data_IF_059354050969
#
_entry.id   IF_059354050969
#
_cell.length_a   1.000
_cell.length_b   1.000
_cell.length_c   1.000
_cell.angle_alpha   90.00
_cell.angle_beta   90.00
_cell.angle_gamma   90.00
#
_symmetry.space_group_name_H-M   'P 1'
#
loop_
_entity.id
_entity.type
_entity.pdbx_description
1 polymer ?
#
# COMPACT_ATOMS: atom_id res chain seq x y z
N UNK A 1 -8.72 -6.18 -20.33
CA UNK A 1 -9.40 -4.97 -19.77
C UNK A 1 -8.77 -3.93 -19.34
N UNK A 2 -9.50 -2.53 -19.08
CA UNK A 2 -8.77 -1.60 -18.03
C UNK A 2 -8.31 -1.95 -16.76
N UNK A 3 -9.50 -2.90 -16.20
CA UNK A 3 -9.14 -3.28 -14.84
C UNK A 3 -8.24 -4.60 -14.13
N UNK A 4 -7.68 -4.97 -15.38
CA UNK A 4 -6.80 -5.92 -15.02
C UNK A 4 -5.29 -5.38 -15.24
N UNK A 5 -4.49 -5.24 -13.77
CA UNK A 5 -3.11 -5.08 -14.09
C UNK A 5 -2.31 -5.97 -14.82
N UNK A 6 -1.27 -5.22 -15.10
CA UNK A 6 -0.68 -6.39 -16.10
C UNK A 6 0.43 -6.59 -15.28
N UNK A 7 1.32 -8.07 -15.18
CA UNK A 7 2.01 -8.49 -14.38
C UNK A 7 3.29 -7.26 -14.74
N UNK A 8 4.56 -7.23 -13.96
CA UNK A 8 6.04 -7.02 -14.43
C UNK A 8 6.75 -7.95 -15.07
N UNK A 9 7.85 -7.29 -15.59
CA UNK A 9 8.28 -8.16 -16.06
C UNK A 9 9.41 -9.63 -15.25
N UNK A 10 9.49 -9.18 -13.79
CA UNK A 10 9.57 -10.28 -12.98
C UNK A 10 8.60 -10.56 -12.50
N UNK A 11 7.43 -10.58 -12.54
CA UNK A 11 6.00 -11.60 -12.63
C UNK A 11 5.19 -10.64 -11.07
N UNK A 12 6.02 -9.65 -10.63
CA UNK A 12 4.92 -8.75 -9.54
C UNK A 12 3.70 -8.31 -9.81
N UNK A 13 2.86 -8.66 -9.29
CA UNK A 13 1.75 -8.05 -9.40
C UNK A 13 1.60 -6.13 -9.20
N UNK A 14 1.27 -5.47 -10.15
CA UNK A 14 0.73 -4.30 -9.72
C UNK A 14 -0.60 -4.18 -9.37
N UNK A 15 -1.01 -3.00 -8.58
CA UNK A 15 -2.52 -2.28 -8.24
C UNK A 15 -2.79 -1.55 -9.50
N UNK A 16 -2.00 -0.97 -9.81
CA UNK A 16 -2.59 0.38 -11.29
C UNK A 16 -2.46 -0.53 -12.42
N UNK A 17 -3.51 -0.54 -12.89
CA UNK A 17 -3.90 -1.00 -14.30
C UNK A 17 -4.32 0.54 -15.49
N UNK A 18 -4.39 0.45 -16.62
CA UNK A 18 -4.94 1.43 -17.48
C UNK A 18 -5.64 2.46 -16.89
N UNK A 19 -4.76 3.18 -15.73
CA UNK A 19 -5.47 4.59 -15.20
C UNK A 19 -6.33 4.43 -14.18
N UNK A 20 -6.23 3.21 -13.61
CA UNK A 20 -7.21 2.77 -13.08
C UNK A 20 -6.43 2.17 -11.51
N UNK A 21 -6.59 1.92 -10.05
CA UNK A 21 -6.17 1.34 -9.46
C UNK A 21 -7.32 0.12 -8.84
N UNK A 22 -6.76 -1.40 -8.73
CA UNK A 22 -7.46 -2.28 -8.92
C UNK A 22 -7.09 -2.56 -7.17
N UNK A 23 -8.10 -2.58 -6.26
CA UNK A 23 -7.30 -3.29 -5.15
C UNK A 23 -8.57 -3.85 -4.23
N UNK A 24 -8.15 -4.35 -2.65
CA UNK A 24 -9.57 -4.77 -2.11
C UNK A 24 -9.26 -4.35 -0.84
N UNK A 25 -10.51 -3.86 -0.05
CA UNK A 25 -10.94 -3.54 1.11
C UNK A 25 -11.84 -3.65 1.67
N UNK A 26 -11.52 -4.66 2.79
CA UNK A 26 -12.36 -5.50 3.71
C UNK A 26 -13.02 -6.26 3.17
N UNK A 27 -12.47 -7.41 2.23
CA UNK A 27 -13.16 -8.25 1.37
C UNK A 27 -14.01 -7.63 0.16
N UNK A 28 -14.19 -6.64 0.13
CA UNK A 28 -14.68 -5.51 -1.07
C UNK A 28 -13.46 -5.34 -2.34
N UNK A 29 -13.68 -5.45 -3.68
CA UNK A 29 -12.80 -5.60 -4.51
C UNK A 29 -13.52 -3.78 -4.73
N UNK A 30 -12.51 -3.30 -5.26
CA UNK A 30 -12.20 -1.76 -4.92
C UNK A 30 -11.79 -0.94 -6.48
N UNK A 31 -12.25 -0.66 -7.53
CA UNK A 31 -11.89 -0.47 -8.79
C UNK A 31 -12.05 1.50 -8.45
N UNK A 32 -10.58 2.19 -8.42
CA UNK A 32 -10.46 3.22 -7.80
C UNK A 32 -9.96 3.93 -9.12
N UNK A 33 -9.93 5.74 -8.75
CA UNK A 33 -9.09 6.64 -9.31
C UNK A 33 -8.55 8.03 -8.82
N UNK A 34 -8.08 8.47 -8.18
CA UNK A 34 -8.11 9.70 -7.42
C UNK A 34 -7.72 11.36 -8.22
N UNK A 35 -8.20 12.13 -8.32
CA UNK A 35 -7.31 13.35 -9.13
C UNK A 35 -7.15 14.87 -8.20
N UNK A 36 -6.52 15.66 -8.64
CA UNK A 36 -6.12 16.83 -8.32
C UNK A 36 -5.36 17.84 -9.13
N UNK A 37 -5.89 18.87 -9.12
CA UNK A 37 -5.37 20.27 -9.71
C UNK A 37 -5.38 21.13 -8.76
N UNK A 38 -4.60 22.64 -8.56
CA UNK A 38 -4.92 23.25 -7.42
C UNK A 38 -6.35 23.67 -6.82
N UNK A 39 -6.21 24.14 -5.64
CA UNK A 39 -7.71 23.79 -5.15
C UNK A 39 -8.33 22.91 -5.33
N UNK A 40 -8.60 22.04 -5.64
CA UNK A 40 -9.48 20.80 -6.37
C UNK A 40 -8.77 19.45 -6.19
N UNK A 41 -9.78 18.79 -5.34
CA UNK A 41 -9.18 17.11 -5.37
C UNK A 41 -10.64 16.72 -5.66
N UNK A 42 -10.09 15.58 -5.74
CA UNK A 42 -11.49 14.68 -6.13
C UNK A 42 -10.71 13.15 -6.13
N UNK A 43 -11.84 12.13 -5.64
CA UNK A 43 -11.67 10.67 -5.16
C UNK A 43 -12.91 10.19 -6.16
N UNK A 44 -12.69 8.69 -6.71
CA UNK A 44 -13.95 8.08 -7.59
C UNK A 44 -13.09 6.73 -7.21
N UNK A 45 -14.70 5.69 -6.28
CA UNK A 45 -14.60 4.55 -6.48
C UNK A 45 -15.97 3.91 -7.02
N UNK A 46 -15.64 2.61 -7.38
CA UNK A 46 -16.91 1.62 -7.87
C UNK A 46 -16.38 0.44 -7.20
N UNK A 47 -17.14 -0.54 -6.20
CA UNK A 47 -17.36 -1.81 -5.86
C UNK A 47 -17.74 -2.52 -6.65
N UNK A 48 -17.39 -3.39 -7.36
CA UNK A 48 -18.11 -3.80 -8.24
C UNK A 48 -19.49 -4.92 -8.17
N UNK A 49 -18.58 -5.52 -6.42
CA UNK A 49 -19.42 -6.87 -5.94
C UNK A 49 -20.78 -6.18 -5.28
N UNK A 50 -20.97 -5.09 -5.02
CA UNK A 50 -21.26 -4.47 -4.55
C UNK A 50 -22.53 -3.13 -4.92
N UNK A 51 -22.47 -2.60 -6.29
CA UNK A 51 -22.84 -1.69 -7.44
C UNK A 51 -22.54 -0.90 -6.99
N UNK A 52 -21.55 -0.25 -6.10
CA UNK A 52 -21.60 0.68 -5.11
C UNK A 52 -20.79 1.92 -5.89
N UNK A 53 -21.06 2.80 -6.28
CA UNK A 53 -20.15 3.89 -7.51
C UNK A 53 -20.08 5.13 -5.75
N UNK A 54 -18.71 5.55 -5.03
CA UNK A 54 -18.17 6.78 -4.62
C UNK A 54 -17.90 7.80 -5.37
N UNK A 55 -18.35 8.78 -5.49
CA UNK A 55 -17.60 10.09 -5.73
C UNK A 55 -17.38 11.14 -4.96
N UNK A 56 -16.38 11.48 -4.81
CA UNK A 56 -16.14 13.08 -3.84
C UNK A 56 -15.39 14.01 -4.58
N UNK A 57 -16.15 15.09 -4.58
CA UNK A 57 -15.21 16.30 -5.42
C UNK A 57 -15.01 16.98 -4.02
N UNK A 58 -13.79 18.06 -4.25
CA UNK A 58 -13.52 19.03 -3.02
C UNK A 58 -13.28 20.04 -3.82
N UNK A 59 -13.33 21.51 -3.37
CA UNK A 59 -12.74 22.34 -3.98
C UNK A 59 -11.86 23.08 -2.99
N UNK A 60 -11.20 22.45 -2.47
CA UNK A 60 -9.91 22.54 -1.09
C UNK A 60 -8.71 21.33 -1.13
N UNK A 61 -8.21 21.42 -0.60
CA UNK A 61 -6.18 20.84 -0.73
C UNK A 61 -6.32 20.44 1.03
N UNK A 62 -7.27 20.84 1.66
CA UNK A 62 -7.63 20.37 2.97
C UNK A 62 -7.32 18.76 2.95
N UNK A 63 -7.21 18.60 4.87
CA UNK A 63 -7.95 17.23 5.52
C UNK A 63 -9.16 17.56 5.88
N UNK A 64 -10.09 16.38 5.57
CA UNK A 64 -9.49 15.15 5.24
C UNK A 64 -9.80 15.41 3.90
N UNK A 65 -8.91 14.74 3.06
CA UNK A 65 -8.54 14.52 1.54
C UNK A 65 -9.80 13.73 0.81
N UNK A 66 -9.93 13.69 -0.01
CA UNK A 66 -10.94 12.57 -1.00
C UNK A 66 -11.17 11.78 -1.00
N UNK A 67 -9.87 11.02 -1.00
CA UNK A 67 -9.69 9.30 -0.79
C UNK A 67 -10.09 8.92 0.53
N UNK A 68 -10.08 9.62 1.67
CA UNK A 68 -10.10 9.11 3.27
C UNK A 68 -11.74 9.34 3.47
N UNK A 69 -12.67 10.51 2.63
CA UNK A 69 -13.81 10.95 2.48
C UNK A 69 -14.48 9.78 1.55
N UNK A 70 -14.15 9.12 0.57
CA UNK A 70 -14.67 8.22 -0.19
C UNK A 70 -14.30 6.78 0.64
N UNK A 71 -13.28 6.88 1.77
CA UNK A 71 -13.28 5.59 2.39
C UNK A 71 -14.38 5.64 3.40
N UNK A 72 -14.64 6.67 3.89
CA UNK A 72 -15.15 6.52 4.97
C UNK A 72 -16.85 6.49 4.42
N UNK A 73 -17.31 6.77 3.37
CA UNK A 73 -18.58 6.54 2.64
C UNK A 73 -18.59 5.58 2.42
N UNK A 74 -17.58 4.28 2.20
CA UNK A 74 -17.81 3.21 1.54
C UNK A 74 -17.95 2.58 2.59
N UNK A 75 -17.43 2.42 4.03
CA UNK A 75 -17.36 1.73 5.15
C UNK A 75 -18.83 2.10 5.57
N UNK A 76 -19.35 3.25 5.86
CA UNK A 76 -20.90 3.61 6.36
C UNK A 76 -21.79 2.62 5.62
N UNK A 77 -21.81 2.64 4.09
CA UNK A 77 -22.45 1.39 3.45
C UNK A 77 -22.25 -0.04 3.41
N UNK A 78 -20.98 -0.12 3.27
CA UNK A 78 -20.86 -1.81 3.05
C UNK A 78 -20.04 -2.42 4.31
N UNK A 79 -20.41 -1.62 5.85
CA UNK A 79 -19.69 -1.60 6.85
C UNK A 79 -18.59 -1.58 7.05
N UNK A 80 -18.05 -1.70 8.28
CA UNK A 80 -16.38 -1.40 8.68
C UNK A 80 -15.81 -2.73 7.74
N UNK A 81 -14.74 -1.69 7.17
CA UNK A 81 -13.32 -2.85 6.83
C UNK A 81 -12.58 -3.27 7.58
N UNK A 82 -12.90 -4.54 8.32
CA UNK A 82 -12.57 -4.94 9.47
C UNK A 82 -11.32 -5.34 8.75
N UNK A 83 -10.13 -4.72 9.34
CA UNK A 83 -8.62 -5.17 8.89
C UNK A 83 -8.69 -6.63 9.99
N UNK A 84 -8.92 -7.55 9.05
CA UNK A 84 -8.11 -9.00 9.55
C UNK A 84 -7.30 -9.21 10.25
N UNK A 85 -6.81 -8.82 11.38
CA UNK A 85 -5.39 -8.70 11.63
C UNK A 85 -4.83 -10.17 11.47
N UNK A 86 -4.08 -10.38 10.98
CA UNK A 86 -3.36 -11.55 10.49
C UNK A 86 -2.81 -11.79 12.22
N UNK A 87 -3.10 -13.51 12.37
CA UNK A 87 -1.96 -14.13 13.35
C UNK A 87 -1.03 -13.25 13.69
N UNK A 88 -0.14 -12.95 14.60
CA UNK A 88 1.16 -12.18 15.16
C UNK A 88 1.85 -12.93 14.24
N UNK A 89 3.07 -12.33 13.30
CA UNK A 89 4.16 -12.87 12.61
C UNK A 89 5.05 -13.92 13.69
N UNK A 90 4.91 -15.22 13.48
CA UNK A 90 5.42 -16.11 14.65
C UNK A 90 6.99 -16.43 13.87
N UNK A 91 7.33 -15.59 12.71
CA UNK A 91 8.86 -15.81 12.60
C UNK A 91 10.09 -14.41 12.97
N UNK A 92 11.36 -14.92 12.92
CA UNK A 92 12.22 -14.08 13.44
C UNK A 92 11.95 -12.30 12.90
N UNK A 93 11.85 -11.14 13.65
CA UNK A 93 11.72 -9.69 12.89
C UNK A 93 13.14 -9.47 12.38
N UNK A 94 14.22 -10.22 13.09
CA UNK A 94 15.94 -9.57 12.99
C UNK A 94 16.14 -10.08 11.40
N UNK A 95 15.79 -10.76 11.20
CA UNK A 95 15.68 -11.21 9.62
C UNK A 95 15.26 -9.79 8.66
N UNK A 96 14.20 -9.30 8.94
CA UNK A 96 13.57 -8.47 8.33
C UNK A 96 14.64 -7.18 8.50
N UNK A 97 15.42 -6.60 9.18
CA UNK A 97 15.87 -5.61 9.93
C UNK A 97 17.21 -5.03 8.68
N UNK A 98 17.23 -3.66 8.05
CA UNK A 98 17.99 -3.36 6.98
C UNK A 98 17.90 -2.40 6.48
N UNK A 99 18.46 -2.15 5.58
CA UNK A 99 18.37 -0.80 4.73
C UNK A 99 17.90 -1.36 3.52
N UNK A 100 16.34 -0.65 2.67
CA UNK A 100 16.27 -1.47 1.46
C UNK A 100 16.26 -0.39 0.61
N UNK A 101 16.84 0.18 -0.63
CA UNK A 101 17.23 0.84 -1.91
C UNK A 101 16.83 0.54 -2.60
N UNK A 102 15.83 1.37 -3.43
CA UNK A 102 15.87 1.37 -4.71
C UNK A 102 15.25 2.76 -5.95
N UNK A 103 15.27 2.33 -7.20
CA UNK A 103 14.13 3.54 -8.39
C UNK A 103 12.91 3.87 -8.22
N UNK A 104 12.64 4.96 -7.90
CA UNK A 104 11.28 5.28 -7.39
C UNK A 104 10.87 7.01 -8.08
N UNK A 105 10.71 6.91 -9.70
CA UNK A 105 10.21 8.26 -10.73
C UNK A 105 11.12 9.05 -10.19
N UNK A 106 12.38 8.63 -10.88
CA UNK A 106 13.17 9.76 -11.50
C UNK A 106 14.52 10.24 -9.89
N UNK A 107 13.95 9.38 -8.63
CA UNK A 107 14.59 9.96 -7.24
C UNK A 107 14.95 8.25 -7.02
N UNK A 108 15.72 8.29 -5.84
CA UNK A 108 16.01 7.25 -5.05
C UNK A 108 14.82 7.05 -4.01
N UNK A 109 14.31 5.82 -3.67
CA UNK A 109 13.44 5.13 -2.43
C UNK A 109 14.09 4.48 -1.72
N UNK A 110 14.33 4.62 -0.21
CA UNK A 110 14.95 3.90 1.18
C UNK A 110 13.85 3.50 1.49
N UNK A 111 13.76 2.85 2.39
CA UNK A 111 13.04 2.01 3.65
C UNK A 111 13.92 1.68 4.78
N UNK A 112 14.32 2.17 5.58
CA UNK A 112 14.49 1.29 6.97
C UNK A 112 13.76 0.32 7.59
N UNK A 113 14.36 -1.32 7.74
CA UNK A 113 13.47 -1.46 8.82
C UNK A 113 13.81 -2.04 10.20
N UNK A 114 13.68 -2.00 11.49
CA UNK A 114 13.95 -1.69 12.82
C UNK A 114 12.96 -2.48 13.32
N UNK A 115 13.49 -3.49 14.47
CA UNK A 115 12.47 -4.22 15.61
C UNK A 115 12.76 -3.20 16.64
N UNK A 116 11.77 -2.94 16.98
CA UNK A 116 11.65 -1.83 18.51
C UNK A 116 10.43 -2.66 19.50
N UNK A 117 10.57 -3.17 20.79
CA UNK A 117 10.10 -3.95 21.90
C UNK A 117 8.99 -4.80 20.97
N UNK A 118 9.91 -5.83 20.13
CA UNK A 118 9.52 -7.11 19.22
C UNK A 118 8.11 -6.72 18.13
N UNK A 119 8.28 -5.18 17.51
CA UNK A 119 7.29 -5.07 16.61
C UNK A 119 8.47 -4.64 15.56
N UNK A 120 8.26 -4.71 14.66
CA UNK A 120 8.66 -4.16 13.46
C UNK A 120 8.27 -2.62 12.85
N UNK A 121 9.16 -1.88 13.08
CA UNK A 121 8.98 -0.45 12.51
C UNK A 121 9.70 -0.57 11.58
N UNK A 122 8.92 0.73 10.55
CA UNK A 122 9.98 0.98 8.98
C UNK A 122 9.74 2.47 9.31
N UNK A 123 11.01 3.17 7.89
CA UNK A 123 10.94 4.46 8.35
C UNK A 123 11.47 4.68 6.95
N UNK A 124 10.39 5.54 6.10
CA UNK A 124 10.42 5.56 4.75
C UNK A 124 11.47 6.99 4.69
N UNK A 125 12.51 7.38 4.16
CA UNK A 125 13.10 8.43 3.32
C UNK A 125 13.11 8.94 4.66
N UNK A 126 13.02 10.78 4.82
CA UNK A 126 12.77 11.56 5.93
C UNK A 126 11.81 11.39 6.72
N UNK A 127 11.10 10.24 6.41
CA UNK A 127 9.73 10.63 6.91
C UNK A 127 10.13 9.90 8.62
N UNK A 128 8.90 10.17 9.92
CA UNK A 128 8.86 9.07 11.03
C UNK A 128 8.73 8.14 10.68
N UNK A 129 9.33 7.36 11.83
CA UNK A 129 8.86 5.81 12.06
C UNK A 129 7.53 5.64 11.90
N UNK A 130 6.97 4.52 11.43
CA UNK A 130 5.64 4.09 12.16
C UNK A 130 5.54 2.29 11.74
N UNK A 131 4.67 1.88 12.85
CA UNK A 131 4.33 0.33 13.03
C UNK A 131 3.84 0.06 11.82
N UNK A 132 3.78 -0.93 10.76
CA UNK A 132 2.79 -1.54 9.94
C UNK A 132 2.17 -2.65 10.64
N UNK A 133 0.16 -2.75 10.56
CA UNK A 133 0.35 -3.90 10.81
C UNK A 133 0.43 -5.13 9.57
N UNK A 134 0.41 -6.25 10.02
CA UNK A 134 0.67 -7.93 9.53
C UNK A 134 -0.30 -8.49 9.01
N UNK A 135 0.18 -8.75 7.64
CA UNK A 135 -1.19 -9.42 6.86
C UNK A 135 -1.12 -10.98 6.58
N UNK A 136 0.04 -11.16 6.88
CA UNK A 136 0.35 -12.83 6.21
C UNK A 136 1.67 -12.81 4.83
N UNK A 137 2.21 -13.76 4.82
CA UNK A 137 3.38 -13.84 3.88
C UNK A 137 4.16 -13.31 3.38
N UNK A 138 5.01 -12.82 5.17
CA UNK A 138 6.02 -11.52 4.80
C UNK A 138 5.36 -9.90 4.28
N UNK A 139 4.19 -9.69 4.36
CA UNK A 139 3.71 -8.71 4.14
C UNK A 139 3.02 -7.79 5.51
N UNK A 140 3.17 -6.81 5.21
CA UNK A 140 2.77 -6.06 5.94
C UNK A 140 2.17 -4.34 5.57
N UNK A 141 0.95 -4.09 6.25
CA UNK A 141 0.36 -2.46 5.70
C UNK A 141 0.58 -1.68 6.38
N UNK A 142 0.21 -0.20 6.21
CA UNK A 142 -0.15 0.78 6.29
C UNK A 142 -1.48 1.49 5.65
N UNK A 143 -2.39 1.62 6.16
CA UNK A 143 -3.27 1.60 5.07
C UNK A 143 -3.66 1.44 4.20
N UNK A 144 -3.31 2.43 3.03
CA UNK A 144 -3.60 1.43 1.20
C UNK A 144 -2.02 1.35 1.35
N UNK A 145 -0.79 1.63 2.07
CA UNK A 145 0.41 1.32 1.54
C UNK A 145 0.58 -0.18 2.42
N UNK A 146 1.56 -0.71 1.25
CA UNK A 146 1.70 -2.65 1.29
C UNK A 146 3.59 -2.84 1.54
N UNK A 147 3.91 -3.59 1.86
CA UNK A 147 5.62 -3.59 2.26
C UNK A 147 5.46 -5.45 2.36
N UNK A 148 5.92 -6.01 1.62
CA UNK A 148 6.15 -7.11 1.42
C UNK A 148 7.67 -8.10 1.00
N UNK A 149 8.13 -8.44 2.45
CA UNK A 149 9.57 -8.90 1.81
C UNK A 149 9.63 -10.25 1.49
N UNK A 150 11.09 -10.00 0.65
CA UNK A 150 11.10 -11.19 -0.38
C UNK A 150 12.41 -11.86 0.34
N UNK A 151 12.53 -13.24 0.13
CA UNK A 151 13.05 -14.34 0.18
C UNK A 151 13.80 -14.47 -0.96
N UNK A 152 15.14 -14.70 -0.87
CA UNK A 152 15.70 -15.20 -2.37
C UNK A 152 16.79 -16.19 -1.35
N UNK A 153 16.64 -17.79 -1.24
CA UNK A 153 17.46 -18.52 -0.89
C UNK A 153 17.04 -18.48 0.80
N UNK A 154 17.88 -18.38 1.76
CA UNK A 154 17.75 -18.37 3.25
C UNK A 154 17.55 -16.88 3.76
N UNK A 155 18.07 -16.22 2.95
CA UNK A 155 17.99 -14.59 2.98
C UNK A 155 16.59 -13.54 2.95
N UNK A 156 16.20 -12.40 3.51
CA UNK A 156 15.73 -11.56 2.98
C UNK A 156 16.55 -10.36 1.72
N UNK A 157 16.18 -10.31 0.92
CA UNK A 157 16.62 -9.60 -0.20
C UNK A 157 16.46 -8.87 -0.71
N UNK A 158 15.05 -8.09 -1.20
CA UNK A 158 14.05 -7.43 -1.19
C UNK A 158 13.04 -6.91 -0.36
N UNK A 159 12.80 -5.38 -0.70
CA UNK A 159 11.06 -5.05 -0.25
C UNK A 159 10.32 -4.69 -1.23
N UNK A 160 9.43 -5.18 -1.03
CA UNK A 160 8.43 -4.48 -2.25
C UNK A 160 7.63 -3.49 -1.79
N UNK A 161 7.93 -2.34 -2.18
CA UNK A 161 6.73 -1.71 -1.81
C UNK A 161 5.55 -0.97 -2.73
N UNK A 162 4.22 -1.54 -2.13
CA UNK A 162 3.34 -0.59 -2.87
C UNK A 162 2.21 0.07 -2.42
N UNK A 163 1.56 1.07 -3.36
CA UNK A 163 0.43 2.01 -3.05
C UNK A 163 -0.27 2.27 -3.95
N UNK A 164 -1.26 2.94 -3.86
CA UNK A 164 -2.01 4.03 -4.98
C UNK A 164 -1.33 4.34 -6.23
N UNK A 165 -0.08 4.76 -6.04
CA UNK A 165 0.99 5.73 -7.35
C UNK A 165 1.65 4.46 -8.22
N UNK A 166 2.13 3.66 -7.24
CA UNK A 166 3.11 2.52 -8.26
C UNK A 166 3.76 1.16 -6.85
N UNK A 167 4.20 0.57 -7.60
CA UNK A 167 4.88 -0.33 -7.23
C UNK A 167 6.48 -0.33 -7.33
N UNK A 168 7.14 -0.76 -6.26
CA UNK A 168 8.68 -0.62 -5.83
C UNK A 168 9.34 -1.69 -5.35
N UNK A 169 10.59 -1.57 -6.60
CA UNK A 169 11.22 -3.21 -5.99
C UNK A 169 12.39 -2.26 -4.83
N UNK A 170 12.81 -2.53 -3.49
CA UNK A 170 13.66 -1.84 -2.84
C UNK A 170 14.99 -3.14 -2.61
N UNK A 171 16.50 -3.17 -2.75
CA UNK A 171 17.36 -3.74 -2.51
C UNK A 171 17.95 -3.83 -1.49
N UNK A 172 17.83 -4.75 -0.76
CA UNK A 172 18.91 -4.79 0.56
C UNK A 172 20.23 -4.80 0.65
N UNK A 173 20.43 -3.39 1.24
CA UNK A 173 21.77 -2.88 1.16
C UNK A 173 22.66 -4.13 1.64
N UNK A 174 23.55 -4.37 1.22
CA UNK A 174 24.63 -5.59 1.85
C UNK A 174 25.54 -4.49 2.79
N UNK A 175 25.58 -4.53 4.05
CA UNK A 175 26.50 -3.49 4.98
C UNK A 175 28.15 -4.35 4.71
#
# INVERSE_FOLDING_TARGET
>A
AMTTPAPLEDGTRVRYAMGLTVAEQGGHQVIAHGGGINGFTSDGRYYPDDDLIIVVLQNSTGAPGPGALGQALAQTVLGDFEDTAAAPFGGDLEELTGSYVGPARGTELSVIASVNNGRLELKMGQASKFEPNYRGDLTWNRGSQEFTFVRKGERIAELRFDNMSGHYVLRRNSL
#
